data_IF_190014896400
#
_entry.id   IF_190014896400
#
_cell.length_a   1.000
_cell.length_b   1.000
_cell.length_c   1.000
_cell.angle_alpha   90.00
_cell.angle_beta   90.00
_cell.angle_gamma   90.00
#
_symmetry.space_group_name_H-M   'P 1'
#
loop_
_entity.id
_entity.type
_entity.pdbx_description
1 polymer ?
#
# COMPACT_ATOMS: atom_id res chain seq x y z
N UNK A 1 -13.83 -2.84 4.23
CA UNK A 1 -13.10 -4.28 3.82
C UNK A 1 -12.39 -4.48 5.38
N UNK A 2 -12.80 -5.39 5.38
CA UNK A 2 -11.97 -6.24 6.51
C UNK A 2 -10.20 -7.05 6.51
N UNK A 3 -9.69 -7.10 5.66
CA UNK A 3 -8.74 -7.49 4.96
C UNK A 3 -8.20 -6.55 3.58
N UNK A 4 -6.99 -6.34 3.87
CA UNK A 4 -6.17 -5.45 2.54
C UNK A 4 -5.29 -6.40 2.27
N UNK A 5 -4.65 -6.30 0.37
CA UNK A 5 -3.58 -6.49 0.45
C UNK A 5 -2.72 -5.18 -0.48
N UNK A 6 -1.41 -5.40 -0.37
CA UNK A 6 -1.00 -3.93 -0.73
C UNK A 6 0.29 -4.97 -1.75
N UNK A 7 0.95 -4.45 -2.73
CA UNK A 7 1.65 -5.61 -3.47
C UNK A 7 2.59 -4.65 -4.56
N UNK A 8 3.86 -4.94 -3.91
CA UNK A 8 4.98 -3.78 -5.15
C UNK A 8 4.85 -5.31 -6.20
N UNK A 9 5.21 -4.69 -7.67
CA UNK A 9 5.68 -5.82 -8.34
C UNK A 9 6.59 -4.68 -9.48
N UNK A 10 7.26 -5.60 -10.08
CA UNK A 10 7.94 -5.55 -11.02
C UNK A 10 7.30 -5.41 -12.31
N UNK A 11 7.29 -4.44 -12.90
CA UNK A 11 6.72 -4.03 -14.17
C UNK A 11 7.27 -4.48 -15.12
N UNK A 12 8.77 -4.71 -15.30
CA UNK A 12 9.60 -5.25 -16.51
C UNK A 12 9.05 -7.11 -16.42
N UNK A 13 9.20 -7.68 -15.03
CA UNK A 13 9.04 -8.63 -15.19
C UNK A 13 7.65 -9.53 -15.10
N UNK A 14 7.16 -8.49 -14.46
CA UNK A 14 5.57 -9.43 -13.70
C UNK A 14 5.96 -9.66 -12.07
N UNK A 15 7.05 -9.98 -11.77
CA UNK A 15 7.45 -10.51 -10.41
C UNK A 15 6.62 -9.91 -9.44
N UNK A 16 6.40 -10.35 -8.53
CA UNK A 16 5.75 -9.46 -7.12
C UNK A 16 7.34 -9.66 -6.09
N UNK A 17 7.97 -8.42 -5.63
CA UNK A 17 8.66 -8.13 -5.20
C UNK A 17 8.65 -8.02 -3.38
N UNK A 18 7.18 -7.54 -3.10
CA UNK A 18 6.57 -7.46 -2.23
C UNK A 18 5.11 -7.40 -1.76
N UNK A 19 4.80 -8.36 -0.83
CA UNK A 19 3.59 -8.31 -0.39
C UNK A 19 2.98 -7.50 1.29
N UNK A 20 2.48 -6.71 1.79
CA UNK A 20 1.61 -6.31 2.88
C UNK A 20 0.30 -6.97 2.99
N UNK A 21 0.05 -7.82 4.06
CA UNK A 21 -1.34 -8.11 3.92
C UNK A 21 -1.64 -7.16 5.58
N UNK A 22 -3.04 -6.69 5.69
CA UNK A 22 -3.70 -6.39 6.69
C UNK A 22 -5.01 -6.76 6.99
N UNK A 23 -5.25 -7.20 8.28
CA UNK A 23 -6.54 -7.51 8.63
C UNK A 23 -6.88 -6.77 9.67
N UNK A 24 -8.13 -6.83 9.91
CA UNK A 24 -8.72 -6.10 10.97
C UNK A 24 -9.47 -7.00 11.85
N UNK A 25 -9.73 -8.57 10.88
CA UNK A 25 -10.62 -9.38 11.11
C UNK A 25 -10.00 -10.53 12.95
N UNK A 26 -10.77 -10.16 13.98
CA UNK A 26 -10.48 -10.48 14.89
C UNK A 26 -11.38 -11.32 15.59
N UNK A 27 -11.45 -12.88 15.60
CA UNK A 27 -11.92 -14.11 16.32
C UNK A 27 -12.06 -13.94 17.61
N UNK A 28 -11.07 -13.00 18.13
CA UNK A 28 -10.81 -13.82 19.69
C UNK A 28 -12.04 -13.47 20.59
N UNK A 29 -11.72 -14.05 21.83
CA UNK A 29 -13.23 -13.75 22.55
C UNK A 29 -13.30 -12.32 23.26
N UNK A 30 -11.98 -12.11 24.03
CA UNK A 30 -11.81 -10.44 24.07
C UNK A 30 -11.24 -9.83 22.99
N UNK A 31 -11.17 -8.62 22.51
CA UNK A 31 -11.06 -7.84 21.66
C UNK A 31 -9.51 -7.09 22.22
N UNK A 32 -9.60 -6.88 23.08
CA UNK A 32 -8.49 -6.21 24.18
C UNK A 32 -7.07 -6.92 24.54
N UNK A 33 -7.32 -8.55 24.34
CA UNK A 33 -6.04 -9.78 24.98
C UNK A 33 -6.69 -10.32 23.47
N UNK A 34 -6.02 -10.31 22.47
CA UNK A 34 -5.84 -11.21 21.70
C UNK A 34 -4.88 -12.46 21.80
N UNK A 35 -5.82 -13.24 21.48
CA UNK A 35 -5.62 -14.92 21.34
C UNK A 35 -4.04 -14.99 20.61
N UNK A 36 -3.09 -15.93 21.14
CA UNK A 36 -1.92 -15.72 19.88
C UNK A 36 -2.14 -15.91 18.42
N UNK A 37 -3.06 -16.80 18.37
CA UNK A 37 -3.49 -16.85 16.72
C UNK A 37 -4.24 -16.40 16.60
N UNK A 38 -4.49 -14.99 16.57
CA UNK A 38 -5.05 -13.82 15.95
C UNK A 38 -4.26 -13.28 15.00
N UNK A 39 -5.12 -13.25 13.97
CA UNK A 39 -4.35 -12.60 12.34
C UNK A 39 -4.61 -10.64 12.49
N UNK A 40 -4.81 -10.69 13.04
CA UNK A 40 -5.65 -8.74 13.42
C UNK A 40 -4.36 -8.16 13.54
N UNK A 41 -3.40 -7.67 12.52
CA UNK A 41 -2.69 -6.93 12.80
C UNK A 41 -2.77 -5.37 11.92
N UNK A 42 -4.31 -4.94 12.05
CA UNK A 42 -4.25 -3.56 11.16
C UNK A 42 -5.74 -2.70 12.29
N UNK A 43 -5.06 -1.80 12.87
CA UNK A 43 -6.59 -1.10 13.65
C UNK A 43 -6.78 0.19 12.61
N UNK A 44 -7.88 0.64 12.65
CA UNK A 44 -8.60 2.11 11.91
C UNK A 44 -9.35 1.77 10.71
N UNK A 45 -9.97 2.57 10.02
CA UNK A 45 -10.53 2.06 8.55
C UNK A 45 -9.97 1.00 7.66
N UNK A 46 -10.64 1.04 6.34
CA UNK A 46 -10.28 0.31 5.64
C UNK A 46 -9.80 1.18 4.36
N UNK A 47 -10.22 1.93 4.50
CA UNK A 47 -9.45 3.08 3.46
C UNK A 47 -8.01 3.48 3.81
N UNK A 48 -7.57 3.16 5.18
CA UNK A 48 -6.13 3.53 5.64
C UNK A 48 -5.49 2.52 5.36
N UNK A 49 -6.20 0.86 5.11
CA UNK A 49 -4.93 0.35 5.39
C UNK A 49 -4.49 0.00 4.04
N UNK A 50 -4.59 0.51 2.72
CA UNK A 50 -3.62 1.38 1.47
C UNK A 50 -2.58 2.07 1.58
N UNK A 51 -3.40 2.92 2.15
CA UNK A 51 -2.04 4.08 2.67
C UNK A 51 -0.94 3.43 3.75
N UNK A 52 -1.20 2.71 4.42
CA UNK A 52 -0.19 2.30 5.85
C UNK A 52 0.07 0.93 5.00
N UNK A 53 -0.40 -0.40 4.54
CA UNK A 53 0.57 -1.43 3.19
C UNK A 53 1.63 -0.49 2.58
N UNK A 54 1.45 0.07 1.66
CA UNK A 54 2.16 1.03 1.05
C UNK A 54 3.17 2.00 1.62
N UNK A 55 3.33 2.47 2.66
CA UNK A 55 4.40 2.83 3.80
C UNK A 55 5.01 2.37 4.11
N UNK A 56 4.32 0.83 4.52
CA UNK A 56 5.22 -0.24 5.17
C UNK A 56 5.98 -1.36 4.15
N UNK A 57 5.79 -1.53 3.02
CA UNK A 57 6.55 -2.09 2.12
C UNK A 57 7.69 -1.06 1.69
N UNK A 58 7.43 0.56 1.27
CA UNK A 58 8.46 1.51 0.82
C UNK A 58 9.31 1.31 1.81
N UNK A 59 8.97 1.58 3.48
CA UNK A 59 10.15 1.30 4.55
C UNK A 59 11.19 -0.24 4.41
N UNK A 60 10.70 -0.89 4.28
CA UNK A 60 11.09 -1.88 4.32
C UNK A 60 12.03 -2.76 3.32
N UNK A 61 11.98 -1.60 1.90
CA UNK A 61 11.98 -2.35 0.61
C UNK A 61 13.33 -2.63 1.14
N UNK A 62 14.63 -1.52 1.16
CA UNK A 62 16.04 -1.84 1.08
C UNK A 62 16.67 -2.77 2.09
N UNK A 63 15.71 -2.80 3.69
CA UNK A 63 16.39 -3.49 4.65
C UNK A 63 16.15 -4.71 3.80
N UNK A 64 15.23 -5.40 3.51
CA UNK A 64 14.70 -6.56 3.31
C UNK A 64 14.91 -7.22 1.45
N UNK A 65 15.04 -6.41 0.63
CA UNK A 65 15.16 -7.04 -0.62
C UNK A 65 16.24 -6.05 -1.16
N UNK A 66 16.80 -5.46 -0.89
CA UNK A 66 17.92 -4.50 -1.57
C UNK A 66 17.34 -3.73 -2.64
N UNK A 67 15.96 -3.00 -2.63
CA UNK A 67 15.76 -2.80 -3.69
C UNK A 67 15.13 -1.01 -3.24
N UNK A 68 15.22 -0.55 -3.64
CA UNK A 68 14.11 0.89 -3.91
C UNK A 68 13.10 1.14 -5.20
N UNK A 69 11.68 1.51 -4.46
CA UNK A 69 10.87 1.50 -5.14
C UNK A 69 11.00 2.86 -5.39
N UNK A 70 11.15 3.67 -6.71
CA UNK A 70 10.69 4.77 -7.44
C UNK A 70 9.72 5.54 -7.69
N UNK A 71 8.54 4.02 -8.10
CA UNK A 71 7.57 4.68 -9.13
C UNK A 71 6.06 3.86 -8.16
N UNK A 72 4.91 4.88 -8.02
CA UNK A 72 3.93 4.43 -7.38
C UNK A 72 2.96 4.61 -8.58
N UNK A 73 2.12 3.50 -8.57
CA UNK A 73 1.09 3.31 -9.58
C UNK A 73 -0.15 4.02 -8.68
N UNK A 74 -0.88 5.25 -8.97
CA UNK A 74 -1.80 5.20 -8.16
C UNK A 74 -3.21 5.90 -9.17
N UNK A 75 -4.62 5.87 -8.19
CA UNK A 75 -5.72 6.43 -8.75
C UNK A 75 -5.61 8.13 -8.70
N UNK A 76 -5.87 9.31 -9.58
CA UNK A 76 -6.20 10.61 -9.60
C UNK A 76 -5.80 11.13 -7.66
N UNK A 77 -6.04 10.76 -6.70
CA UNK A 77 -5.61 11.80 -5.58
C UNK A 77 -5.87 10.97 -4.63
N UNK A 78 -4.18 10.12 -5.12
CA UNK A 78 -4.05 8.81 -3.84
C UNK A 78 -3.52 9.35 -2.37
N UNK A 79 -4.33 9.00 -0.97
CA UNK A 79 -3.56 9.27 0.02
C UNK A 79 -2.66 8.58 0.36
N UNK A 80 -2.45 7.20 -0.31
CA UNK A 80 -1.20 6.35 -0.42
C UNK A 80 0.03 6.76 -0.32
N UNK A 81 -0.13 7.77 -1.84
CA UNK A 81 1.27 8.18 -2.53
C UNK A 81 1.60 9.53 -1.59
N UNK A 82 0.51 10.16 -1.26
CA UNK A 82 0.98 11.30 -0.17
C UNK A 82 1.18 10.97 0.96
N UNK A 83 1.17 9.66 1.56
CA UNK A 83 1.80 9.18 3.11
C UNK A 83 3.04 8.72 2.38
N UNK A 84 3.30 8.41 1.42
CA UNK A 84 4.54 7.42 1.44
C UNK A 84 5.64 8.79 1.02
N UNK A 85 5.51 9.51 0.25
CA UNK A 85 5.95 10.68 0.03
C UNK A 85 6.23 11.33 1.41
N UNK A 86 5.46 11.77 2.37
CA UNK A 86 6.00 11.74 3.91
C UNK A 86 6.60 11.01 4.43
N UNK A 87 6.65 9.98 4.52
CA UNK A 87 7.18 9.26 5.04
C UNK A 87 8.71 8.53 4.55
N UNK A 88 8.84 9.39 3.83
CA UNK A 88 10.44 9.83 3.13
C UNK A 88 11.23 8.37 3.09
N UNK A 89 10.81 7.55 2.49
CA UNK A 89 11.35 6.17 2.65
C UNK A 89 12.97 5.96 2.21
N UNK A 90 13.16 6.96 1.42
CA UNK A 90 15.30 7.39 0.65
C UNK A 90 15.48 8.24 0.98
N UNK A 91 16.22 8.50 1.30
CA UNK A 91 17.24 10.03 2.04
C UNK A 91 17.13 10.96 0.75
N UNK A 92 17.68 10.45 -0.33
CA UNK A 92 18.30 11.21 -1.30
C UNK A 92 17.32 11.39 -2.74
N UNK A 93 16.38 10.50 -2.66
CA UNK A 93 15.33 10.33 -3.95
C UNK A 93 13.73 10.42 -3.27
N UNK A 94 13.30 10.36 -4.56
CA UNK A 94 11.43 10.93 -4.23
C UNK A 94 11.03 9.60 -5.17
N UNK A 95 9.78 9.39 -5.02
CA UNK A 95 8.82 8.76 -5.50
C UNK A 95 8.42 9.08 -6.30
N UNK A 96 7.77 8.96 -7.46
CA UNK A 96 7.48 9.52 -8.83
C UNK A 96 5.64 8.87 -8.66
N UNK A 97 4.73 9.95 -8.49
CA UNK A 97 3.35 9.16 -9.58
C UNK A 97 3.29 8.44 -10.56
N UNK A 98 2.86 7.67 -11.12
CA UNK A 98 2.29 7.32 -12.45
C UNK A 98 0.34 7.01 -12.21
N UNK A 99 -0.07 7.76 -13.19
CA UNK A 99 -1.80 7.48 -12.92
C UNK A 99 -1.84 5.86 -14.01
N UNK A 100 -3.05 5.26 -13.40
CA UNK A 100 -3.69 4.16 -13.78
C UNK A 100 -4.18 4.85 -15.04
N UNK A 101 -4.42 3.76 -16.42
CA UNK A 101 -4.85 4.42 -17.74
C UNK A 101 -6.28 3.88 -17.10
N UNK A 102 -7.27 3.62 -16.27
CA UNK A 102 -8.49 3.74 -16.51
C UNK A 102 -9.13 4.62 -15.62
N UNK A 103 -8.25 5.27 -15.20
CA UNK A 103 -8.46 6.79 -14.19
C UNK A 103 -8.24 7.98 -15.40
N UNK A 104 -7.69 7.41 -15.83
CA UNK A 104 -7.24 8.69 -17.06
C UNK A 104 -8.88 8.11 -18.62
N UNK A 105 -9.02 7.42 -18.75
CA UNK A 105 -9.85 6.78 -19.91
C UNK A 105 -11.22 7.63 -18.93
N UNK A 106 -11.52 7.28 -17.71
CA UNK A 106 -12.90 7.66 -17.44
C UNK A 106 -13.06 9.23 -17.09
N UNK A 107 -11.85 10.05 -17.05
CA UNK A 107 -11.42 11.69 -17.16
C UNK A 107 -11.72 11.92 -18.42
N UNK A 108 -11.05 11.15 -19.33
CA UNK A 108 -11.77 11.77 -20.76
C UNK A 108 -13.12 11.48 -21.38
N UNK A 109 -13.87 10.06 -20.81
CA UNK A 109 -15.20 10.11 -20.98
C UNK A 109 -16.36 10.99 -20.35
N UNK A 110 -15.83 12.16 -19.61
CA UNK A 110 -16.69 12.87 -18.68
C UNK A 110 -16.42 14.35 -19.40
N UNK A 111 -16.53 14.19 -20.97
CA UNK A 111 -16.11 15.53 -22.16
C UNK A 111 -16.75 15.61 -23.00
N UNK A 112 -18.33 14.90 -22.46
CA UNK A 112 -19.51 15.26 -23.79
C UNK A 112 -20.56 15.78 -23.07
#
# INVERSE_FOLDING_TARGET
>A
SMNGAVVATSVDTGKVLDIEILSRFCKCKNKLKHDFNCRANFHGNSGAMETHGAVAIFKRSEALHNLRYVKFLGDGDSRAYKAVCEAKPYVDMTVDKIECIGHVEKRMGTRL
#
